data_IF_421964116252
#
_entry.id   IF_421964116252
#
_cell.length_a   1.000
_cell.length_b   1.000
_cell.length_c   1.000
_cell.angle_alpha   90.00
_cell.angle_beta   90.00
_cell.angle_gamma   90.00
#
_symmetry.space_group_name_H-M   'P 1'
#
loop_
_entity.id
_entity.type
_entity.pdbx_description
1 polymer ?
#
# COMPACT_ATOMS: atom_id res chain seq x y z
N UNK A 1 -13.12 -30.38 6.26
CA UNK A 1 -14.63 -29.75 6.80
C UNK A 1 -13.46 -28.47 6.43
N UNK A 2 -12.97 -28.21 7.82
CA UNK A 2 -12.03 -27.03 8.57
C UNK A 2 -11.92 -26.07 7.31
N UNK A 3 -10.82 -26.85 6.57
CA UNK A 3 -9.77 -26.04 5.47
C UNK A 3 -11.05 -25.37 4.68
N UNK A 4 -12.14 -25.96 4.46
CA UNK A 4 -12.45 -25.39 3.19
C UNK A 4 -13.71 -24.64 3.62
N UNK A 5 -13.97 -24.44 4.84
CA UNK A 5 -14.73 -23.03 5.91
C UNK A 5 -13.60 -22.17 5.80
N UNK A 6 -12.68 -22.12 5.88
CA UNK A 6 -11.89 -21.09 5.57
C UNK A 6 -11.56 -20.47 4.74
N UNK A 7 -11.46 -21.50 3.50
CA UNK A 7 -11.26 -20.86 2.08
C UNK A 7 -12.50 -20.31 1.75
N UNK A 8 -13.42 -20.58 1.84
CA UNK A 8 -14.80 -19.74 1.48
C UNK A 8 -14.87 -18.58 2.48
N UNK A 9 -14.72 -18.61 3.03
CA UNK A 9 -14.58 -17.19 4.44
C UNK A 9 -13.42 -16.40 3.66
N UNK A 10 -12.42 -16.61 3.47
CA UNK A 10 -11.22 -16.20 2.94
C UNK A 10 -11.63 -15.41 1.86
N UNK A 11 -12.60 -16.27 0.51
CA UNK A 11 -12.83 -15.91 -0.65
C UNK A 11 -13.96 -14.55 -0.12
N UNK A 12 -14.77 -14.94 0.50
CA UNK A 12 -16.11 -13.91 0.64
C UNK A 12 -15.01 -12.73 1.30
N UNK A 13 -14.36 -13.02 2.47
CA UNK A 13 -13.83 -11.87 3.11
C UNK A 13 -12.95 -10.95 1.66
N UNK A 14 -12.56 -11.54 0.72
CA UNK A 14 -11.62 -10.86 -0.33
C UNK A 14 -12.46 -10.05 -1.37
N UNK A 15 -13.49 -11.17 -1.88
CA UNK A 15 -14.52 -10.09 -2.62
C UNK A 15 -15.05 -8.87 -1.92
N UNK A 16 -15.49 -9.03 -0.58
CA UNK A 16 -16.39 -8.30 0.09
C UNK A 16 -15.47 -6.46 0.08
N UNK A 17 -14.14 -7.07 0.53
CA UNK A 17 -13.15 -6.00 0.70
C UNK A 17 -12.38 -5.65 -0.17
N UNK A 18 -12.54 -6.08 -1.33
CA UNK A 18 -11.43 -5.58 -2.59
C UNK A 18 -12.60 -5.22 -3.68
N UNK A 19 -12.31 -4.66 -4.63
CA UNK A 19 -12.58 -4.51 -6.05
C UNK A 19 -12.86 -6.15 -6.92
N UNK A 20 -12.75 -7.35 -6.12
CA UNK A 20 -12.75 -8.28 -6.62
C UNK A 20 -14.09 -8.82 -7.21
N UNK A 21 -14.99 -8.41 -6.69
CA UNK A 21 -16.98 -8.40 -6.67
C UNK A 21 -16.97 -7.79 -8.27
N UNK A 22 -16.10 -7.12 -8.77
CA UNK A 22 -16.42 -6.35 -10.15
C UNK A 22 -16.36 -7.41 -11.38
N UNK A 23 -15.23 -8.59 -11.06
CA UNK A 23 -15.65 -9.91 -12.11
C UNK A 23 -16.80 -10.24 -12.32
N UNK A 24 -17.83 -10.05 -11.41
CA UNK A 24 -19.09 -10.77 -11.34
C UNK A 24 -19.69 -9.95 -12.54
N UNK A 25 -19.44 -9.05 -12.77
CA UNK A 25 -19.76 -8.04 -14.66
C UNK A 25 -19.38 -8.66 -14.94
N UNK A 26 -18.40 -9.52 -15.66
CA UNK A 26 -17.96 -10.02 -16.80
C UNK A 26 -18.86 -10.51 -17.99
N UNK A 27 -20.03 -10.95 -17.23
CA UNK A 27 -20.89 -11.34 -18.35
C UNK A 27 -21.65 -10.24 -19.27
N UNK A 28 -21.60 -8.93 -18.37
CA UNK A 28 -22.47 -7.92 -18.85
C UNK A 28 -21.35 -7.32 -20.18
N UNK A 29 -19.94 -7.18 -19.47
CA UNK A 29 -18.83 -7.00 -20.92
C UNK A 29 -19.13 -7.58 -21.70
N UNK A 30 -19.37 -9.12 -21.96
CA UNK A 30 -19.00 -9.77 -23.20
C UNK A 30 -20.32 -9.73 -24.12
N UNK A 31 -21.36 -9.41 -23.14
CA UNK A 31 -23.13 -8.96 -23.81
C UNK A 31 -22.70 -7.99 -24.75
N UNK A 32 -22.15 -6.96 -23.84
CA UNK A 32 -22.10 -5.25 -24.26
C UNK A 32 -21.24 -5.26 -25.72
N UNK A 33 -19.57 -6.15 -25.63
CA UNK A 33 -19.72 -6.47 -26.52
C UNK A 33 -19.46 -6.95 -27.49
N UNK A 34 -20.42 -8.31 -27.68
CA UNK A 34 -21.36 -8.64 -28.63
C UNK A 34 -21.94 -8.14 -29.58
N UNK A 35 -23.09 -7.22 -28.78
CA UNK A 35 -23.79 -5.86 -29.55
C UNK A 35 -22.79 -5.07 -29.95
N UNK A 36 -21.74 -4.49 -29.92
CA UNK A 36 -20.59 -3.99 -30.58
C UNK A 36 -19.95 -4.69 -31.69
N UNK A 37 -19.90 -6.04 -31.72
CA UNK A 37 -19.55 -6.64 -32.67
C UNK A 37 -20.48 -7.56 -33.57
N UNK A 38 -22.02 -7.34 -33.63
CA UNK A 38 -23.23 -7.48 -34.14
C UNK A 38 -23.34 -5.92 -35.19
N UNK A 39 -22.80 -4.91 -34.47
CA UNK A 39 -23.28 -3.99 -35.29
C UNK A 39 -22.34 -3.30 -36.30
N UNK A 40 -20.73 -3.87 -35.91
CA UNK A 40 -19.02 -3.45 -36.50
C UNK A 40 -18.67 -4.40 -36.51
N UNK A 41 -18.54 -5.40 -37.14
CA UNK A 41 -18.00 -7.18 -37.62
C UNK A 41 -16.77 -7.22 -37.26
N UNK A 42 -15.73 -5.77 -37.40
CA UNK A 42 -15.03 -5.44 -37.48
C UNK A 42 -13.99 -4.95 -36.16
N UNK A 43 -15.24 -5.22 -35.34
CA UNK A 43 -14.55 -4.63 -33.86
C UNK A 43 -13.44 -5.28 -33.22
N UNK A 44 -12.81 -5.31 -32.84
CA UNK A 44 -11.75 -6.25 -32.57
C UNK A 44 -11.82 -5.67 -30.62
N UNK A 45 -11.99 -6.92 -29.49
CA UNK A 45 -11.79 -7.18 -28.12
C UNK A 45 -11.30 -5.75 -27.73
N UNK A 46 -9.71 -5.56 -28.29
CA UNK A 46 -8.87 -4.53 -27.63
C UNK A 46 -9.46 -3.19 -28.33
N UNK A 47 -10.01 -2.94 -29.05
CA UNK A 47 -11.02 -1.60 -29.45
C UNK A 47 -11.86 -1.96 -28.68
N UNK A 48 -12.58 -2.32 -28.38
CA UNK A 48 -14.19 -1.87 -27.74
C UNK A 48 -13.91 -1.94 -26.44
N UNK A 49 -12.38 -2.37 -25.36
CA UNK A 49 -11.74 -2.29 -24.16
C UNK A 49 -11.16 -0.59 -23.96
N UNK A 50 -10.50 -0.01 -25.38
CA UNK A 50 -10.32 1.01 -25.49
C UNK A 50 -11.14 2.22 -25.40
N UNK A 51 -12.41 1.93 -26.21
CA UNK A 51 -13.24 2.77 -26.70
C UNK A 51 -14.53 3.10 -24.91
N UNK A 52 -14.24 2.06 -24.16
CA UNK A 52 -15.04 2.41 -22.98
C UNK A 52 -14.15 2.17 -21.75
N UNK A 53 -12.49 1.98 -21.56
CA UNK A 53 -12.33 2.43 -20.62
C UNK A 53 -11.03 3.41 -20.58
N UNK A 54 -10.44 3.76 -21.92
CA UNK A 54 -9.43 4.81 -22.38
C UNK A 54 -9.96 6.18 -22.17
N UNK A 55 -11.02 6.69 -23.14
CA UNK A 55 -12.01 7.86 -22.77
C UNK A 55 -13.50 7.71 -22.99
N UNK A 56 -13.99 7.23 -21.75
CA UNK A 56 -15.33 7.12 -21.85
C UNK A 56 -15.98 8.26 -22.35
N UNK A 57 -16.93 8.18 -22.99
CA UNK A 57 -17.78 9.46 -24.02
C UNK A 57 -19.54 9.11 -23.14
N UNK A 58 -19.85 10.38 -22.76
CA UNK A 58 -21.35 9.79 -22.67
C UNK A 58 -21.93 10.30 -23.45
N UNK A 59 -22.35 8.88 -24.03
CA UNK A 59 -23.46 8.53 -25.34
C UNK A 59 -24.55 7.64 -25.04
N UNK A 60 -25.57 7.50 -26.23
CA UNK A 60 -26.71 6.75 -26.35
C UNK A 60 -26.15 5.37 -24.99
N UNK A 61 -25.17 4.74 -24.69
CA UNK A 61 -24.64 3.52 -24.46
C UNK A 61 -24.12 3.53 -23.17
N UNK A 62 -24.33 4.57 -22.53
CA UNK A 62 -23.51 5.58 -21.05
C UNK A 62 -24.51 4.72 -19.96
N UNK A 63 -25.67 4.59 -20.19
CA UNK A 63 -26.06 3.58 -19.31
C UNK A 63 -25.69 1.81 -19.16
N UNK A 64 -25.27 1.86 -19.55
CA UNK A 64 -24.38 -0.27 -19.83
C UNK A 64 -23.10 0.27 -19.71
N UNK A 65 -22.65 0.73 -20.10
CA UNK A 65 -21.05 1.41 -20.03
C UNK A 65 -20.69 1.50 -18.21
N UNK A 66 -21.71 2.00 -17.52
CA UNK A 66 -21.79 2.14 -15.79
C UNK A 66 -22.23 0.32 -15.50
N UNK A 67 -22.79 -0.46 -16.17
CA UNK A 67 -22.35 -1.86 -15.64
C UNK A 67 -20.98 -2.74 -16.06
N UNK A 68 -20.47 -2.12 -16.83
CA UNK A 68 -19.26 -2.42 -17.01
C UNK A 68 -18.20 -2.84 -16.04
N UNK A 69 -17.34 -4.20 -15.29
CA UNK A 69 -16.66 -3.98 -14.66
C UNK A 69 -15.71 -2.58 -14.74
N UNK A 70 -15.03 -2.17 -13.26
CA UNK A 70 -14.37 -1.04 -13.07
C UNK A 70 -14.52 0.21 -13.71
N UNK A 71 -15.30 0.27 -13.81
CA UNK A 71 -16.22 1.53 -14.61
C UNK A 71 -16.51 2.42 -13.17
N UNK A 72 -17.35 1.66 -12.54
CA UNK A 72 -17.58 2.54 -11.49
C UNK A 72 -17.46 1.79 -10.10
N UNK A 73 -16.54 2.53 -8.75
CA UNK A 73 -15.91 2.19 -8.09
C UNK A 73 -17.17 2.34 -6.62
N UNK A 74 -17.48 1.31 -6.31
CA UNK A 74 -18.25 1.44 -4.55
C UNK A 74 -16.73 1.55 -3.78
N UNK A 75 -16.94 2.35 -2.46
CA UNK A 75 -16.12 1.83 -1.38
C UNK A 75 -16.55 0.92 -0.67
N UNK A 76 -15.37 0.19 -0.72
CA UNK A 76 -15.06 -1.17 -0.51
C UNK A 76 -16.19 -1.45 0.95
N UNK A 77 -16.24 -2.67 1.85
CA UNK A 77 -16.32 -2.64 3.27
C UNK A 77 -15.34 -2.38 4.23
N UNK A 78 -15.02 -1.00 4.44
CA UNK A 78 -14.12 -0.44 5.82
C UNK A 78 -14.49 -1.35 6.86
N UNK A 79 -14.24 -2.41 7.75
CA UNK A 79 -14.49 -3.13 9.36
C UNK A 79 -13.51 -2.17 10.23
N UNK A 80 -13.59 -1.31 11.33
CA UNK A 80 -12.74 -1.06 12.13
C UNK A 80 -12.48 -1.21 13.59
N UNK A 81 -11.83 -2.32 13.58
CA UNK A 81 -12.00 -2.74 14.89
C UNK A 81 -11.01 -2.12 16.04
N UNK A 82 -11.91 -1.61 16.94
CA UNK A 82 -11.20 -0.87 17.82
C UNK A 82 -11.09 -1.89 19.13
N UNK A 83 -9.69 -2.24 19.93
CA UNK A 83 -9.60 -2.72 20.69
C UNK A 83 -10.04 -1.63 22.10
N UNK A 84 -11.26 -2.22 22.81
CA UNK A 84 -11.52 -1.38 23.77
C UNK A 84 -11.92 -2.32 24.85
N UNK A 85 -10.40 -2.78 25.27
CA UNK A 85 -9.67 -3.22 26.78
C UNK A 85 -8.38 -2.62 27.02
N UNK A 86 -8.23 -2.44 28.12
CA UNK A 86 -7.59 -1.54 28.73
C UNK A 86 -6.24 -2.92 28.43
N UNK A 87 -5.10 -2.97 27.97
CA UNK A 87 -4.06 -3.84 28.29
C UNK A 87 -3.48 -3.43 29.83
N UNK A 88 -3.17 -4.31 30.20
CA UNK A 88 -2.52 -4.05 32.28
C UNK A 88 -1.36 -5.21 31.42
N UNK A 89 -0.14 -4.10 31.82
CA UNK A 89 0.72 -5.08 31.42
C UNK A 89 1.24 -5.24 32.66
N UNK A 90 1.37 -6.28 33.49
CA UNK A 90 2.09 -6.22 34.78
C UNK A 90 3.26 -6.93 34.63
N UNK A 91 4.27 -5.67 34.42
CA UNK A 91 5.42 -5.83 34.39
C UNK A 91 6.01 -6.55 36.03
N UNK A 92 5.93 -7.96 35.77
CA UNK A 92 7.01 -8.49 36.97
C UNK A 92 7.80 -8.10 37.24
N UNK A 93 8.73 -7.41 38.56
CA UNK A 93 10.09 -6.81 38.58
C UNK A 93 10.94 -7.90 38.67
N UNK A 94 11.45 -8.62 37.74
CA UNK A 94 12.57 -9.85 37.51
C UNK A 94 13.45 -8.97 37.84
N UNK A 95 13.70 -9.01 39.34
CA UNK A 95 14.90 -8.12 39.66
C UNK A 95 16.25 -8.34 39.34
N UNK A 96 16.46 -7.59 38.35
CA UNK A 96 17.59 -7.53 37.36
C UNK A 96 18.96 -7.62 38.35
N UNK A 97 19.50 -8.98 38.22
CA UNK A 97 21.17 -9.57 38.45
C UNK A 97 21.71 -8.72 37.50
N UNK A 98 22.24 -7.33 38.45
CA UNK A 98 23.40 -6.87 38.04
C UNK A 98 24.30 -7.97 37.79
N UNK A 99 24.51 -7.91 35.88
CA UNK A 99 25.56 -8.07 35.26
C UNK A 99 26.87 -7.44 35.49
N UNK A 100 27.74 -8.40 35.69
CA UNK A 100 29.26 -7.68 36.04
C UNK A 100 29.74 -7.12 34.81
N UNK A 101 28.94 -5.91 34.35
CA UNK A 101 29.83 -5.02 33.08
C UNK A 101 31.24 -5.30 33.01
N UNK A 102 31.96 -6.13 32.42
CA UNK A 102 33.10 -5.74 32.13
C UNK A 102 33.46 -4.53 31.02
N UNK A 103 34.42 -4.07 32.05
CA UNK A 103 35.13 -2.60 31.32
C UNK A 103 35.32 -2.83 29.92
N UNK A 104 34.48 -2.35 28.72
CA UNK A 104 35.19 -2.27 27.41
C UNK A 104 36.03 -1.58 27.77
N UNK A 105 37.26 -2.06 26.99
CA UNK A 105 38.50 -1.31 26.84
C UNK A 105 38.58 0.36 25.74
N UNK A 106 38.27 1.04 26.31
CA UNK A 106 37.96 2.13 25.13
C UNK A 106 39.52 2.99 25.39
N UNK A 107 40.22 2.98 23.96
CA UNK A 107 41.14 4.04 23.51
C UNK A 107 41.02 5.23 24.06
N UNK A 108 42.00 5.82 24.84
CA UNK A 108 41.81 7.55 24.86
C UNK A 108 41.63 8.49 23.43
N UNK A 109 41.15 8.89 23.00
CA UNK A 109 41.06 9.08 21.29
C UNK A 109 41.81 11.19 21.90
N UNK A 110 41.67 10.96 22.95
CA UNK A 110 41.47 13.05 23.14
C UNK A 110 42.95 13.16 23.26
N UNK A 111 44.19 11.66 23.22
CA UNK A 111 45.29 12.23 23.60
C UNK A 111 46.08 12.46 22.15
N UNK A 112 45.52 12.13 21.18
CA UNK A 112 45.61 12.22 19.17
C UNK A 112 45.63 13.70 19.16
N UNK A 113 44.67 14.66 19.76
CA UNK A 113 44.44 16.27 19.53
C UNK A 113 45.41 17.28 20.10
N UNK A 114 46.71 16.49 21.01
CA UNK A 114 47.36 17.17 21.25
C UNK A 114 48.81 18.44 20.78
N UNK A 115 48.89 17.24 19.92
CA UNK A 115 50.08 17.35 18.87
C UNK A 115 49.60 18.99 17.79
N UNK A 116 48.35 19.02 17.53
CA UNK A 116 48.00 19.70 15.88
C UNK A 116 47.47 21.08 16.78
N UNK A 117 47.66 21.59 17.73
CA UNK A 117 47.19 23.29 17.89
C UNK A 117 47.07 24.45 16.61
N UNK A 118 48.95 23.87 16.23
CA UNK A 118 49.16 24.95 15.62
C UNK A 118 49.00 24.90 13.73
N UNK A 119 48.42 23.67 13.59
CA UNK A 119 47.83 22.65 12.20
C UNK A 119 46.83 23.07 11.77
N UNK A 120 46.03 23.61 12.49
CA UNK A 120 44.23 23.88 12.16
C UNK A 120 44.51 25.12 11.28
N UNK A 121 44.49 25.02 9.76
CA UNK A 121 44.15 26.31 8.89
C UNK A 121 43.46 27.17 9.11
N UNK A 122 44.06 28.23 9.84
CA UNK A 122 43.27 29.60 10.22
C UNK A 122 43.12 30.32 9.21
N UNK A 123 41.65 31.09 9.00
CA UNK A 123 41.25 31.64 7.67
C UNK A 123 42.08 33.04 7.46
N UNK A 124 42.40 33.50 6.87
CA UNK A 124 43.09 34.56 6.70
C UNK A 124 42.13 36.05 7.81
N UNK A 125 43.01 37.07 8.71
CA UNK A 125 42.85 38.17 9.12
C UNK A 125 42.80 39.09 8.25
N UNK A 126 41.71 39.70 7.17
CA UNK A 126 41.83 40.76 7.22
C UNK A 126 41.67 41.92 7.80
N UNK A 127 43.42 42.63 7.74
CA UNK A 127 43.31 44.14 8.42
C UNK A 127 42.75 45.29 8.10
N UNK A 128 41.85 45.68 7.97
CA UNK A 128 41.16 46.37 7.81
C UNK A 128 41.34 48.13 8.31
N UNK A 129 42.49 48.84 8.32
CA UNK A 129 42.53 49.88 8.82
C UNK A 129 41.71 51.46 8.97
#
# INVERSE_FOLDING_TARGET
MKNLISILLLSLYLVSTTEVYQLLKIPALIEHYWEHKTLNPEMSLTAFLKTHYDHPVKDGDYSKDQKLPFIIHSIPLSLVFTIGQRFIFDLKNVGFKQMKSHKIPSKDEDFCYKGFLSSVWEPPRYLFS
#
